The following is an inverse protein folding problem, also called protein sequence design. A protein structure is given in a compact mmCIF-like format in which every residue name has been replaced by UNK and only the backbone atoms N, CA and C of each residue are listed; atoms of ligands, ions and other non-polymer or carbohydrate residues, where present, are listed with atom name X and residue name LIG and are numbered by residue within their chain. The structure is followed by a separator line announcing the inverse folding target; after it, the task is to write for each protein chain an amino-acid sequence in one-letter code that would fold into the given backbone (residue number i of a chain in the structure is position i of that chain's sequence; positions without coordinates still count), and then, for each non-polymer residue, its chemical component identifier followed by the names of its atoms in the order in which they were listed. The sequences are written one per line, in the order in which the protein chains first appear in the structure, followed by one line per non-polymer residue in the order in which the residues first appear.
data_IF_974392851415
#
_entry.id   IF_974392851415
#
_cell.length_a   1.000
_cell.length_b   1.000
_cell.length_c   1.000
_cell.angle_alpha   90.00
_cell.angle_beta   90.00
_cell.angle_gamma   90.00
#
_symmetry.space_group_name_H-M   'P 1'
#
loop_
_entity.id
_entity.type
_entity.pdbx_description
1 polymer ?
#
# COMPACT_ATOMS: atom_id res chain seq x y z
N UNK A 1 -20.63 -39.55 25.80
CA UNK A 1 -20.28 -38.13 25.00
C UNK A 1 -19.00 -37.65 25.33
N UNK A 2 -19.33 -36.83 26.42
CA UNK A 2 -18.40 -35.96 26.85
C UNK A 2 -16.85 -36.61 27.08
N UNK A 3 -16.41 -37.95 27.50
CA UNK A 3 -15.46 -38.52 27.39
C UNK A 3 -14.79 -39.23 25.87
N UNK A 4 -15.64 -39.13 25.24
CA UNK A 4 -15.43 -39.36 23.57
C UNK A 4 -14.66 -37.93 23.35
N UNK A 5 -15.09 -37.24 23.22
CA UNK A 5 -14.73 -35.61 23.41
C UNK A 5 -13.70 -35.36 23.78
N UNK A 6 -13.32 -35.36 25.04
CA UNK A 6 -12.20 -35.27 25.55
C UNK A 6 -11.06 -36.28 25.06
N UNK A 7 -10.80 -37.52 24.90
CA UNK A 7 -10.26 -38.46 24.42
C UNK A 7 -9.79 -37.77 22.96
N UNK A 8 -10.63 -37.29 22.00
CA UNK A 8 -10.27 -36.33 20.79
C UNK A 8 -9.51 -35.35 20.86
N UNK A 9 -9.95 -34.83 21.63
CA UNK A 9 -8.89 -33.28 21.86
C UNK A 9 -7.83 -33.67 22.73
N UNK A 10 -7.35 -34.98 23.31
CA UNK A 10 -6.17 -35.08 23.95
C UNK A 10 -5.46 -35.73 23.24
N UNK A 11 -5.69 -36.41 21.86
CA UNK A 11 -4.82 -36.74 20.62
C UNK A 11 -4.71 -36.03 19.70
N UNK A 12 -4.50 -34.66 19.68
CA UNK A 12 -3.90 -33.91 18.36
C UNK A 12 -3.98 -32.58 18.67
N UNK A 13 -2.71 -31.71 18.96
CA UNK A 13 -2.19 -30.25 19.57
C UNK A 13 -2.91 -29.26 18.22
N UNK A 14 -3.51 -30.09 16.93
CA UNK A 14 -3.95 -29.18 15.91
C UNK A 14 -5.43 -28.67 15.91
N UNK A 15 -6.18 -30.14 16.39
CA UNK A 15 -7.34 -29.46 17.01
C UNK A 15 -7.88 -28.68 17.89
N UNK A 16 -6.75 -28.96 18.83
CA UNK A 16 -6.98 -28.24 20.09
C UNK A 16 -6.60 -26.71 20.14
N UNK A 17 -5.34 -26.93 19.22
CA UNK A 17 -5.23 -25.26 18.26
C UNK A 17 -6.33 -24.96 17.96
N UNK A 18 -6.93 -25.12 16.67
CA UNK A 18 -7.63 -24.94 15.94
C UNK A 18 -9.11 -24.20 16.51
N UNK A 19 -9.55 -25.33 17.60
CA UNK A 19 -10.68 -25.05 18.74
C UNK A 19 -10.81 -23.74 19.52
N UNK A 20 -9.40 -23.79 20.55
CA UNK A 20 -9.13 -22.47 21.15
C UNK A 20 -8.81 -21.09 19.95
N UNK A 21 -8.50 -20.84 18.86
CA UNK A 21 -8.61 -19.91 17.90
C UNK A 21 -10.16 -19.56 17.25
N UNK A 22 -10.61 -20.85 17.05
CA UNK A 22 -11.95 -20.81 16.38
C UNK A 22 -13.32 -19.34 16.85
N UNK A 23 -13.37 -19.34 18.08
CA UNK A 23 -14.22 -18.27 18.09
C UNK A 23 -13.62 -16.93 17.47
N UNK A 24 -12.24 -16.77 17.84
CA UNK A 24 -11.34 -15.69 17.01
C UNK A 24 -11.23 -15.76 15.32
N UNK A 25 -11.38 -16.80 14.94
CA UNK A 25 -11.51 -17.04 13.19
C UNK A 25 -12.46 -16.97 12.70
N UNK A 26 -13.28 -17.25 13.53
CA UNK A 26 -14.86 -16.96 13.08
C UNK A 26 -15.59 -15.59 13.20
N UNK A 27 -15.27 -14.97 14.05
CA UNK A 27 -15.70 -13.59 14.46
C UNK A 27 -14.66 -12.81 13.03
N UNK A 28 -13.46 -13.27 12.69
CA UNK A 28 -12.39 -12.42 11.71
C UNK A 28 -13.22 -13.18 10.25
N UNK A 29 -13.71 -14.07 9.93
CA UNK A 29 -14.28 -14.37 9.08
C UNK A 29 -15.27 -14.13 8.74
N UNK A 30 -16.49 -13.61 9.60
CA UNK A 30 -18.15 -13.20 9.57
C UNK A 30 -17.80 -11.79 8.98
N UNK A 31 -16.67 -10.92 9.86
CA UNK A 31 -16.27 -9.18 9.90
C UNK A 31 -15.68 -8.83 8.23
N UNK A 32 -14.95 -9.93 7.56
CA UNK A 32 -14.50 -9.77 6.64
C UNK A 32 -15.07 -10.50 5.13
N UNK A 33 -15.24 -11.21 5.59
CA UNK A 33 -15.79 -12.50 4.55
C UNK A 33 -17.69 -11.88 3.66
N UNK A 34 -18.53 -12.07 5.19
CA UNK A 34 -19.40 -11.33 4.79
C UNK A 34 -20.07 -10.00 4.05
N UNK A 35 -19.41 -9.07 4.41
CA UNK A 35 -18.93 -7.36 3.91
C UNK A 35 -18.56 -7.52 2.32
N UNK A 36 -17.30 -8.55 1.88
CA UNK A 36 -16.86 -8.55 0.82
C UNK A 36 -17.90 -9.72 0.01
N UNK A 37 -18.17 -10.65 0.59
CA UNK A 37 -19.18 -11.33 -0.36
C UNK A 37 -20.81 -10.27 -1.31
N UNK A 38 -21.01 -9.80 -0.11
CA UNK A 38 -21.90 -8.95 -0.23
C UNK A 38 -21.85 -7.91 -1.20
N UNK A 39 -20.48 -7.00 -1.11
CA UNK A 39 -20.13 -6.08 -2.15
C UNK A 39 -19.95 -6.93 -3.50
N UNK A 40 -19.21 -8.01 -3.53
CA UNK A 40 -19.12 -8.72 -4.70
C UNK A 40 -20.61 -8.93 -5.48
N UNK A 41 -21.49 -9.26 -4.59
CA UNK A 41 -23.31 -10.05 -4.72
C UNK A 41 -23.44 -8.62 -5.38
N UNK A 42 -23.67 -7.18 -4.72
CA UNK A 42 -24.28 -6.16 -5.34
C UNK A 42 -23.50 -5.87 -6.85
N UNK A 43 -22.49 -5.92 -6.99
CA UNK A 43 -21.42 -5.84 -8.22
C UNK A 43 -22.61 -6.21 -9.12
N UNK A 44 -22.66 -7.36 -9.09
CA UNK A 44 -23.61 -8.22 -10.35
C UNK A 44 -25.05 -7.89 -10.46
N UNK A 45 -25.76 -6.58 -9.35
CA UNK A 45 -27.38 -6.20 -9.52
C UNK A 45 -27.31 -4.82 -10.18
N UNK A 46 -28.51 -4.65 -10.72
CA UNK A 46 -28.47 -3.31 -11.51
C UNK A 46 -29.17 -2.69 -10.24
N UNK A 47 -28.63 -1.34 -9.91
CA UNK A 47 -29.17 -0.15 -9.18
C UNK A 47 -30.34 0.36 -9.89
N UNK A 48 -31.94 0.48 -9.97
CA UNK A 48 -32.86 1.38 -10.14
C UNK A 48 -32.72 3.00 -10.29
N UNK A 49 -32.83 2.65 -8.54
CA UNK A 49 -32.83 4.08 -8.21
C UNK A 49 -32.05 3.82 -6.73
N UNK A 50 -31.79 4.86 -5.94
CA UNK A 50 -30.54 4.99 -4.73
C UNK A 50 -31.33 4.33 -3.30
N UNK A 51 -32.55 3.43 -3.72
CA UNK A 51 -33.10 2.81 -2.86
C UNK A 51 -33.57 1.34 -3.33
N UNK A 52 -33.85 1.59 -4.68
CA UNK A 52 -34.15 0.05 -5.72
C UNK A 52 -33.32 -0.52 -6.15
N UNK A 53 -33.11 -2.15 -6.05
CA UNK A 53 -32.15 -2.84 -6.58
C UNK A 53 -32.85 -3.80 -7.09
N UNK A 54 -32.83 -3.79 -8.06
CA UNK A 54 -33.08 -5.12 -9.30
C UNK A 54 -31.85 -6.58 -8.95
N UNK A 55 -32.22 -7.31 -8.65
CA UNK A 55 -31.99 -8.47 -8.23
C UNK A 55 -31.19 -9.53 -9.35
N UNK A 56 -31.53 -9.16 -10.96
CA UNK A 56 -31.75 -9.53 -11.94
C UNK A 56 -30.02 -9.61 -11.86
N UNK A 57 -29.66 -11.06 -12.17
CA UNK A 57 -27.93 -11.23 -12.44
C UNK A 57 -27.71 -10.59 -13.69
N UNK A 58 -26.51 -9.61 -13.77
CA UNK A 58 -26.09 -8.89 -14.96
C UNK A 58 -24.29 -8.96 -15.01
N UNK A 59 -23.87 -8.58 -15.93
CA UNK A 59 -22.26 -8.12 -15.77
C UNK A 59 -22.52 -6.83 -17.14
N UNK A 60 -23.43 -6.44 -17.20
CA UNK A 60 -23.38 -5.06 -18.13
C UNK A 60 -22.88 -3.78 -17.15
N UNK A 61 -22.79 -3.87 -15.83
CA UNK A 61 -22.16 -2.97 -15.17
C UNK A 61 -20.00 -2.94 -15.32
N UNK A 62 -19.74 -4.23 -15.62
CA UNK A 62 -18.32 -4.33 -15.55
C UNK A 62 -18.13 -4.20 -17.30
N UNK A 63 -19.10 -4.32 -18.70
CA UNK A 63 -18.86 -4.10 -19.78
C UNK A 63 -19.17 -2.55 -19.97
N UNK A 64 -19.66 -1.88 -19.15
CA UNK A 64 -19.89 -0.32 -18.99
C UNK A 64 -18.79 0.48 -18.74
N UNK A 65 -18.34 -0.30 -17.65
CA UNK A 65 -17.14 0.16 -17.44
C UNK A 65 -15.88 0.08 -18.02
N UNK A 66 -15.64 -0.80 -18.81
CA UNK A 66 -14.82 -1.15 -19.90
C UNK A 66 -14.95 -0.23 -21.07
N UNK A 67 -15.76 0.18 -21.15
CA UNK A 67 -16.40 1.17 -22.58
C UNK A 67 -16.07 2.30 -22.21
N UNK A 68 -16.28 3.07 -20.81
CA UNK A 68 -15.80 4.38 -19.88
C UNK A 68 -14.11 4.80 -20.15
N UNK A 69 -14.07 5.23 -21.44
CA UNK A 69 -12.72 5.43 -21.90
C UNK A 69 -11.33 5.81 -20.52
N UNK A 70 -12.18 7.06 -19.59
CA UNK A 70 -12.16 7.85 -18.74
C UNK A 70 -11.67 6.87 -17.68
N UNK A 71 -13.12 5.81 -17.13
CA UNK A 71 -12.54 4.74 -15.87
C UNK A 71 -11.53 3.92 -15.97
N UNK A 72 -10.80 3.36 -17.59
CA UNK A 72 -9.88 2.62 -18.15
C UNK A 72 -8.55 3.42 -18.02
N UNK A 73 -8.51 4.69 -18.29
CA UNK A 73 -7.45 5.45 -18.12
C UNK A 73 -7.04 5.46 -16.73
N UNK A 74 -7.91 5.93 -15.89
CA UNK A 74 -8.02 6.04 -14.02
C UNK A 74 -7.14 4.63 -13.57
N UNK A 75 -7.84 3.51 -13.94
CA UNK A 75 -7.35 2.47 -13.38
C UNK A 75 -6.18 2.15 -14.26
N UNK A 76 -5.78 2.55 -15.53
CA UNK A 76 -4.01 2.24 -16.12
C UNK A 76 -3.15 3.14 -14.94
N UNK A 77 -3.91 4.21 -14.99
CA UNK A 77 -2.97 5.79 -14.13
C UNK A 77 -2.65 4.81 -12.66
N UNK A 78 -3.74 4.51 -11.94
CA UNK A 78 -3.44 4.05 -10.67
C UNK A 78 -2.48 2.75 -10.51
N UNK A 79 -2.41 2.05 -11.57
CA UNK A 79 -1.69 0.55 -11.19
C UNK A 79 -0.72 1.37 -11.86
N UNK A 80 0.15 1.94 -12.73
CA UNK A 80 1.29 2.86 -13.29
C UNK A 80 1.60 3.56 -11.90
N UNK A 81 1.13 4.27 -11.40
CA UNK A 81 1.69 4.79 -10.24
C UNK A 81 1.55 4.55 -9.05
N UNK A 82 1.08 3.42 -8.54
CA UNK A 82 1.39 2.14 -7.69
C UNK A 82 2.40 1.14 -8.29
N UNK A 83 2.67 1.49 -9.24
CA UNK A 83 3.83 0.36 -9.77
C UNK A 83 4.94 1.03 -9.32
N UNK A 84 5.11 2.13 -10.11
CA UNK A 84 5.95 3.72 -9.40
C UNK A 84 6.73 3.73 -7.93
N UNK A 85 5.62 3.94 -7.20
CA UNK A 85 5.53 3.83 -5.64
C UNK A 85 6.48 2.66 -5.44
N UNK A 86 6.00 1.81 -5.53
CA UNK A 86 6.33 0.23 -4.99
C UNK A 86 8.03 -0.09 -6.15
N UNK A 87 8.09 0.49 -6.74
CA UNK A 87 9.36 0.44 -7.11
C UNK A 87 10.47 1.19 -6.45
N UNK A 88 10.26 2.40 -6.60
CA UNK A 88 11.02 3.78 -5.75
C UNK A 88 10.92 3.45 -4.43
N UNK A 89 10.28 2.79 -3.46
CA UNK A 89 9.73 2.72 -2.28
C UNK A 89 11.34 1.11 -2.58
N UNK A 90 11.02 0.55 -2.94
CA UNK A 90 11.97 -0.82 -3.11
C UNK A 90 13.60 -0.76 -3.21
N UNK A 91 13.76 0.52 -4.30
CA UNK A 91 14.76 0.66 -4.34
C UNK A 91 15.25 1.70 -3.51
N UNK A 92 14.65 2.18 -2.75
CA UNK A 92 15.31 3.20 -1.56
C UNK A 92 15.58 2.53 -0.32
N UNK A 93 14.54 1.80 0.00
CA UNK A 93 14.33 0.72 1.26
C UNK A 93 15.43 -0.41 0.83
N UNK A 94 15.55 -0.93 0.06
CA UNK A 94 16.38 -2.02 -0.13
C UNK A 94 17.97 -2.14 0.29
N UNK A 95 18.34 -0.96 -0.39
CA UNK A 95 20.24 -0.46 0.35
C UNK A 95 20.34 -0.56 1.57
N UNK A 96 19.27 0.14 2.21
CA UNK A 96 18.97 0.77 3.53
C UNK A 96 18.97 -1.14 4.42
N UNK A 97 17.95 -1.53 3.96
CA UNK A 97 18.04 -2.87 4.85
C UNK A 97 18.95 -3.88 4.64
N UNK A 98 19.90 -4.35 3.74
CA UNK A 98 21.07 -4.25 2.89
C UNK A 98 22.33 -3.56 4.20
N UNK A 99 22.46 -2.88 4.06
CA UNK A 99 23.23 -1.95 4.97
C UNK A 99 22.88 -3.05 6.27
N UNK A 100 22.06 -2.19 6.51
CA UNK A 100 21.57 -3.05 8.17
C UNK A 100 22.15 -3.90 8.62
N UNK A 101 21.08 -4.90 7.36
CA UNK A 101 21.56 -6.39 8.17
C UNK A 101 23.01 -7.31 7.78
N UNK A 102 23.93 -6.36 6.71
CA UNK A 102 24.68 -7.03 6.67
C UNK A 102 26.18 -6.24 6.97
N UNK A 103 26.21 -5.10 7.19
CA UNK A 103 27.30 -4.04 8.24
C UNK A 103 27.29 -3.86 9.46
N UNK A 104 25.86 -3.22 9.92
CA UNK A 104 25.54 -3.23 11.08
C UNK A 104 25.93 -4.01 12.25
N UNK A 105 27.17 -4.11 12.99
CA UNK A 105 27.14 -5.25 13.97
C UNK A 105 26.70 -5.19 15.31
N UNK A 106 26.01 -3.96 15.39
CA UNK A 106 25.42 -3.99 17.09
C UNK A 106 24.64 -3.39 16.76
N UNK A 107 23.59 -3.07 17.69
CA UNK A 107 22.02 -2.57 17.94
C UNK A 107 20.91 -2.52 16.50
N UNK A 108 21.05 -3.16 15.65
CA UNK A 108 20.50 -3.28 14.57
C UNK A 108 18.58 -3.29 14.68
N UNK A 109 18.28 -3.45 15.58
CA UNK A 109 17.11 -3.56 16.48
C UNK A 109 16.77 -1.57 16.69
N UNK A 110 17.42 -1.06 17.15
CA UNK A 110 17.68 0.15 17.38
C UNK A 110 17.62 1.29 15.83
N UNK A 111 18.56 1.06 14.93
CA UNK A 111 18.12 1.88 13.45
C UNK A 111 17.02 1.27 12.56
N UNK A 112 16.42 0.28 13.03
CA UNK A 112 14.94 -0.25 12.83
C UNK A 112 13.73 0.68 13.18
N UNK A 113 14.44 0.62 14.76
CA UNK A 113 13.33 1.93 15.32
C UNK A 113 13.39 3.28 14.55
N UNK A 114 14.58 3.20 14.82
CA UNK A 114 15.10 4.91 14.54
C UNK A 114 14.59 5.28 12.90
N UNK A 115 14.57 4.39 12.34
CA UNK A 115 14.17 4.62 10.92
C UNK A 115 12.43 4.29 10.50
N UNK A 116 11.57 3.99 11.67
CA UNK A 116 10.29 3.55 11.46
C UNK A 116 9.67 5.01 12.67
N UNK A 117 10.35 5.03 13.06
CA UNK A 117 9.65 6.21 14.12
C UNK A 117 8.96 7.17 13.62
N UNK A 118 9.25 8.13 12.80
CA UNK A 118 9.37 8.95 11.85
C UNK A 118 7.65 8.68 11.21
N UNK A 119 7.26 7.59 11.01
CA UNK A 119 5.52 7.01 10.62
C UNK A 119 4.96 6.23 11.70
N UNK A 120 5.04 6.64 13.00
CA UNK A 120 4.38 6.41 13.65
C UNK A 120 3.21 7.41 13.85
N UNK A 121 3.94 8.78 12.94
CA UNK A 121 2.90 10.25 13.03
C UNK A 121 1.42 9.13 11.75
N UNK A 122 0.30 10.38 12.48
CA UNK A 122 -0.78 10.18 11.68
C UNK A 122 -0.45 10.32 9.76
N UNK A 123 -0.93 9.59 8.94
CA UNK A 123 -0.86 9.40 7.82
C UNK A 123 -1.01 10.54 6.74
N UNK A 124 -2.21 11.64 7.55
CA UNK A 124 -2.67 12.51 7.11
C UNK A 124 -1.68 13.39 7.24
N UNK A 125 -1.42 13.88 8.18
CA UNK A 125 0.00 14.82 8.56
C UNK A 125 1.11 14.29 7.79
N UNK A 126 1.63 13.41 7.52
CA UNK A 126 2.62 13.58 6.67
C UNK A 126 2.49 13.79 5.30
N UNK A 127 0.62 13.64 4.79
CA UNK A 127 0.38 14.15 3.64
C UNK A 127 0.55 15.63 3.45
N UNK A 128 -0.04 16.14 4.51
CA UNK A 128 -0.20 17.80 4.61
C UNK A 128 1.38 18.34 4.90
N UNK A 129 2.03 17.49 5.23
CA UNK A 129 3.80 17.57 5.53
C UNK A 129 4.51 18.12 4.32
N UNK A 130 3.95 17.34 3.45
CA UNK A 130 4.40 17.02 2.25
C UNK A 130 3.83 18.34 0.97
N UNK A 131 2.55 18.46 0.95
CA UNK A 131 1.82 19.65 0.62
C UNK A 131 2.84 20.79 0.87
N UNK A 132 3.34 20.65 2.29
CA UNK A 132 3.50 22.35 2.36
C UNK A 132 5.27 22.03 1.69
N UNK A 133 5.85 20.74 2.04
CA UNK A 133 7.51 20.92 1.51
C UNK A 133 7.42 20.98 0.18
N UNK A 134 6.48 20.38 -0.92
CA UNK A 134 6.52 20.46 -2.34
C UNK A 134 6.03 21.69 -2.99
N UNK A 135 5.15 22.64 -1.75
CA UNK A 135 4.21 23.64 -2.17
C UNK A 135 5.21 24.90 -3.13
N UNK A 136 5.18 25.33 -4.28
CA UNK A 136 5.57 26.29 -4.90
C UNK A 136 6.14 27.83 -4.33
N UNK A 137 5.53 27.89 -3.07
CA UNK A 137 6.47 28.70 -1.92
C UNK A 137 6.85 27.39 -0.74
N UNK A 138 6.79 26.25 -0.84
CA UNK A 138 7.79 25.24 0.11
C UNK A 138 9.06 25.18 -0.21
N UNK A 139 9.21 24.35 1.22
CA UNK A 139 11.06 23.94 1.73
C UNK A 139 11.76 23.45 0.81
N UNK A 140 11.38 23.12 -0.64
CA UNK A 140 12.31 22.68 -1.59
C UNK A 140 12.08 24.29 -2.81
N UNK A 141 11.33 24.49 -2.59
CA UNK A 141 11.74 25.64 -3.79
C UNK A 141 12.02 26.72 -3.12
N UNK A 142 12.17 27.47 -2.12
CA UNK A 142 12.67 28.41 -2.07
C UNK A 142 14.20 27.87 -1.35
N UNK A 143 14.78 27.21 -0.76
CA UNK A 143 15.67 26.73 -0.75
C UNK A 143 16.62 26.83 -2.01
N UNK A 144 16.12 26.04 -3.17
CA UNK A 144 16.69 26.28 -4.31
C UNK A 144 17.05 27.77 -4.77
N UNK A 145 15.69 28.24 -4.64
CA UNK A 145 15.69 30.00 -5.19
C UNK A 145 16.96 30.86 -4.43
N UNK A 146 16.55 30.21 -2.97
CA UNK A 146 17.76 31.39 -2.07
C UNK A 146 19.04 30.65 -2.32
N UNK A 147 19.25 30.15 -2.60
CA UNK A 147 20.52 29.04 -3.27
C UNK A 147 21.00 29.81 -4.66
N UNK A 148 20.30 30.41 -5.24
CA UNK A 148 20.42 30.80 -6.92
C UNK A 148 20.57 29.85 -7.39
N UNK A 149 20.14 28.40 -7.54
CA UNK A 149 19.94 27.74 -8.22
C UNK A 149 19.11 27.47 -9.36
N UNK A 150 18.14 28.18 -8.79
CA UNK A 150 16.45 28.47 -9.57
C UNK A 150 16.15 30.03 -9.76
N UNK A 151 15.33 30.41 -10.43
CA UNK A 151 15.17 31.44 -10.95
C UNK A 151 13.52 31.75 -10.49
N UNK A 152 12.84 30.80 -10.83
CA UNK A 152 11.52 29.90 -11.12
C UNK A 152 10.79 29.13 -9.94
N UNK A 153 10.15 29.03 -9.19
CA UNK A 153 9.83 27.50 -8.55
C UNK A 153 9.28 26.45 -9.45
N UNK A 154 9.75 24.99 -8.74
CA UNK A 154 9.51 23.65 -9.76
C UNK A 154 7.85 24.02 -10.05
N UNK A 155 7.26 23.92 -10.86
CA UNK A 155 6.17 23.64 -10.77
C UNK A 155 5.43 22.37 -10.52
N UNK A 156 5.99 21.69 -11.18
CA UNK A 156 5.67 20.30 -11.16
C UNK A 156 5.85 19.73 -9.71
N UNK A 157 6.21 20.21 -9.19
CA UNK A 157 6.59 19.09 -8.08
C UNK A 157 5.12 19.49 -6.88
N UNK A 158 4.29 20.10 -7.27
CA UNK A 158 3.55 20.59 -6.89
C UNK A 158 1.86 20.00 -7.82
N UNK A 159 0.84 19.42 -7.34
CA UNK A 159 -0.40 19.01 -7.90
C UNK A 159 -0.06 18.49 -9.25
N UNK A 160 0.51 17.21 -8.83
CA UNK A 160 1.06 16.34 -10.33
C UNK A 160 1.38 14.56 -9.93
N UNK A 161 1.46 13.65 -10.47
CA UNK A 161 1.66 12.92 -10.41
C UNK A 161 2.95 12.31 -9.71
N UNK A 162 3.79 12.74 -10.08
CA UNK A 162 5.80 13.21 -9.17
C UNK A 162 5.20 13.82 -7.29
N UNK A 163 4.26 14.20 -7.53
CA UNK A 163 3.99 14.61 -5.83
C UNK A 163 3.19 13.54 -5.38
N UNK A 164 2.21 12.97 -5.96
CA UNK A 164 2.18 11.54 -5.16
C UNK A 164 2.93 10.59 -5.56
N UNK A 165 3.74 10.34 -6.30
CA UNK A 165 4.61 9.14 -6.12
C UNK A 165 5.82 9.26 -4.74
N UNK A 166 6.73 10.61 -4.94
CA UNK A 166 7.27 11.16 -3.81
C UNK A 166 6.34 11.13 -2.40
N UNK A 167 5.32 11.45 -2.01
CA UNK A 167 4.55 11.63 -1.01
C UNK A 167 4.89 9.67 -0.15
N UNK A 168 3.70 9.28 -1.50
CA UNK A 168 3.18 7.95 -1.13
C UNK A 168 4.84 6.87 -1.00
N UNK A 169 5.76 6.98 -1.77
CA UNK A 169 6.91 6.30 -1.05
C UNK A 169 7.23 6.40 -0.37
N UNK A 170 7.85 7.69 0.13
CA UNK A 170 7.85 8.08 2.03
C UNK A 170 7.03 7.65 3.05
N UNK A 171 5.80 7.45 2.56
CA UNK A 171 4.37 7.34 3.33
C UNK A 171 4.26 5.76 3.67
N UNK A 172 4.81 4.96 2.36
CA UNK A 172 4.82 3.33 2.44
C UNK A 172 6.75 2.68 3.10
N UNK A 173 7.21 3.83 2.76
CA UNK A 173 8.97 2.93 2.90
C UNK A 173 8.99 2.38 4.16
N UNK A 174 8.38 2.60 5.45
CA UNK A 174 8.39 2.11 6.99
C UNK A 174 7.81 0.64 6.33
N UNK A 175 7.02 0.35 5.67
CA UNK A 175 6.07 -0.81 5.40
C UNK A 175 6.86 -1.63 4.61
N UNK A 176 8.47 -1.33 4.17
CA UNK A 176 8.74 -2.19 3.12
C UNK A 176 10.01 -2.53 3.80
N UNK A 177 10.56 -1.61 5.14
CA UNK A 177 11.55 -2.43 6.04
C UNK A 177 11.70 -3.51 6.64
N UNK A 178 10.41 -3.70 7.12
CA UNK A 178 10.49 -5.04 7.98
C UNK A 178 10.24 -6.44 7.11
N UNK A 179 9.58 -6.42 5.80
CA UNK A 179 9.98 -7.56 5.28
C UNK A 179 11.26 -7.34 4.47
N UNK A 180 11.69 -6.42 4.21
CA UNK A 180 13.19 -6.78 3.65
C UNK A 180 14.18 -6.73 4.33
N UNK A 181 13.77 -6.45 5.69
CA UNK A 181 15.18 -6.58 6.45
C UNK A 181 15.01 -8.08 7.20
N UNK A 182 14.21 -8.21 7.64
CA UNK A 182 13.63 -9.77 8.06
C UNK A 182 14.34 -10.97 7.10
N UNK A 183 14.15 -10.84 5.97
CA UNK A 183 14.62 -11.87 4.53
C UNK A 183 16.12 -11.87 4.98
N UNK A 184 16.66 -10.75 4.85
CA UNK A 184 17.83 -10.32 4.57
C UNK A 184 18.30 -11.30 5.55
N UNK A 185 18.34 -10.63 7.01
CA UNK A 185 19.01 -10.78 8.19
C UNK A 185 18.84 -12.69 8.58
N UNK A 186 18.07 -13.35 7.60
CA UNK A 186 18.18 -15.20 7.28
C UNK A 186 18.73 -15.43 6.80
N UNK A 187 19.38 -14.76 5.80
CA UNK A 187 20.64 -15.28 4.99
C UNK A 187 22.09 -15.36 5.43
N UNK A 188 22.25 -16.83 5.63
CA UNK A 188 23.64 -17.00 6.54
C UNK A 188 24.76 -16.43 5.65
N UNK A 189 25.45 -15.54 5.95
CA UNK A 189 26.57 -14.77 5.75
C UNK A 189 27.73 -15.59 5.00
N UNK A 190 27.73 -16.96 5.50
CA UNK A 190 28.48 -17.83 5.18
C UNK A 190 28.40 -18.17 3.28
N UNK A 191 27.60 -18.22 3.00
CA UNK A 191 26.85 -18.02 1.52
C UNK A 191 27.32 -16.59 0.36
N UNK A 192 27.85 -15.81 1.49
CA UNK A 192 28.41 -14.69 0.52
C UNK A 192 29.65 -14.89 0.46
N UNK A 193 30.40 -15.29 1.54
CA UNK A 193 31.84 -15.83 1.61
C UNK A 193 32.28 -16.75 1.03
N UNK A 194 31.39 -17.68 0.86
CA UNK A 194 31.55 -19.31 -0.25
C UNK A 194 31.60 -18.82 -1.79
N UNK A 195 30.31 -17.81 -1.82
CA UNK A 195 30.12 -16.90 -3.38
C UNK A 195 31.88 -16.68 -3.59
N UNK A 196 32.35 -15.51 -2.77
CA UNK A 196 33.32 -14.93 -3.03
C UNK A 196 34.97 -15.72 -3.09
N UNK A 197 35.07 -17.01 -2.68
CA UNK A 197 35.92 -17.89 -2.60
C UNK A 197 36.09 -18.22 -3.97
N UNK A 198 34.51 -18.72 -4.23
CA UNK A 198 34.51 -19.16 -5.81
C UNK A 198 34.82 -18.34 -6.99
N UNK A 199 35.17 -17.21 -6.47
CA UNK A 199 35.78 -15.96 -7.18
C UNK A 199 34.75 -14.92 -7.73
N UNK A 200 33.22 -15.01 -7.36
CA UNK A 200 32.46 -13.88 -7.80
C UNK A 200 32.45 -13.03 -7.19
N UNK A 201 32.03 -11.47 -8.38
CA UNK A 201 32.61 -10.29 -7.74
C UNK A 201 31.35 -10.05 -6.57
N UNK A 202 31.51 -9.31 -6.12
CA UNK A 202 30.19 -8.56 -5.28
C UNK A 202 28.70 -8.27 -6.29
N UNK A 203 29.04 -7.68 -7.12
CA UNK A 203 27.70 -7.90 -7.76
C UNK A 203 27.13 -9.27 -8.18
N UNK A 204 28.11 -9.92 -8.64
CA UNK A 204 27.66 -11.56 -8.74
C UNK A 204 26.92 -12.02 -7.63
N UNK A 205 27.67 -11.90 -6.80
CA UNK A 205 27.20 -12.44 -5.03
C UNK A 205 25.62 -11.58 -4.81
N UNK A 206 25.25 -10.39 -5.06
CA UNK A 206 24.38 -9.76 -4.92
C UNK A 206 23.26 -10.36 -5.81
N UNK A 207 23.12 -11.01 -7.12
CA UNK A 207 22.16 -10.77 -8.05
C UNK A 207 21.97 -12.61 -8.25
N UNK A 208 23.04 -13.47 -7.63
CA UNK A 208 23.10 -14.72 -7.79
C UNK A 208 22.79 -15.22 -6.82
N UNK A 209 23.06 -14.92 -4.98
CA UNK A 209 22.62 -15.22 -4.21
C UNK A 209 21.72 -14.67 -3.12
N UNK A 210 21.90 -13.04 -2.65
CA UNK A 210 21.23 -12.54 -2.08
C UNK A 210 20.16 -12.06 -2.23
N UNK A 211 19.94 -11.45 -3.66
CA UNK A 211 18.62 -10.97 -4.39
C UNK A 211 17.78 -12.42 -4.60
N UNK A 212 17.81 -13.28 -4.88
CA UNK A 212 16.83 -14.41 -5.40
C UNK A 212 16.73 -15.23 -3.68
N UNK A 213 17.59 -15.21 -2.68
CA UNK A 213 17.64 -15.34 -1.39
C UNK A 213 16.55 -14.48 -0.53
N UNK A 214 16.74 -13.06 -0.72
CA UNK A 214 15.92 -12.06 -0.19
C UNK A 214 14.39 -12.04 -0.88
N UNK A 215 14.06 -12.84 -2.05
CA UNK A 215 12.78 -12.81 -2.86
C UNK A 215 11.52 -12.74 -1.86
N UNK A 216 11.47 -13.36 -1.22
CA UNK A 216 10.57 -13.73 0.22
C UNK A 216 10.13 -12.34 0.81
N UNK A 217 11.16 -11.59 0.89
CA UNK A 217 11.09 -9.97 1.16
C UNK A 217 10.78 -9.42 0.49
N UNK A 218 11.21 -9.00 -0.46
CA UNK A 218 10.73 -8.43 -1.71
C UNK A 218 9.24 -8.65 -2.16
N UNK A 219 8.92 -10.06 -2.40
CA UNK A 219 7.35 -10.19 -2.89
C UNK A 219 6.37 -9.84 -1.60
N UNK A 220 6.82 -9.97 -0.55
CA UNK A 220 6.15 -9.10 0.69
C UNK A 220 5.95 -7.66 0.89
N UNK A 221 6.95 -7.09 0.51
CA UNK A 221 7.43 -5.48 0.52
C UNK A 221 6.30 -5.23 -0.78
N UNK A 222 6.27 -5.65 -2.11
CA UNK A 222 5.55 -5.38 -2.92
C UNK A 222 4.15 -5.24 -2.86
N UNK A 223 3.82 -6.45 -2.21
CA UNK A 223 2.35 -6.54 -2.02
C UNK A 223 1.64 -5.72 -0.70
N UNK A 224 2.64 -5.20 0.20
CA UNK A 224 2.23 -4.21 1.21
C UNK A 224 2.08 -3.14 0.38
N UNK A 225 3.16 -2.92 0.22
CA UNK A 225 3.07 -1.65 -0.90
C UNK A 225 2.34 -1.22 -2.11
N UNK A 226 1.95 -1.97 -2.80
CA UNK A 226 1.38 -2.04 -3.73
C UNK A 226 -0.01 -2.12 -3.66
N UNK A 227 -1.04 -3.06 -3.00
CA UNK A 227 -2.07 -3.29 -2.75
C UNK A 227 -2.65 -1.57 -1.70
N UNK A 228 -2.50 -1.03 -0.93
CA UNK A 228 -2.97 -0.40 -0.27
C UNK A 228 -2.70 1.31 -1.26
N UNK A 229 -1.87 1.16 -2.04
CA UNK A 229 -1.22 2.42 -3.37
C UNK A 229 -2.46 2.53 -4.09
N UNK A 230 -2.64 1.50 -4.81
CA UNK A 230 -3.89 1.31 -6.21
C UNK A 230 -5.46 1.92 -5.39
N UNK A 231 -5.38 1.54 -3.95
CA UNK A 231 -7.07 2.26 -3.48
C UNK A 231 -6.34 3.61 -2.49
N UNK A 232 -5.42 3.99 -2.70
CA UNK A 232 -5.25 5.43 -1.53
C UNK A 232 -5.77 6.55 -2.58
N UNK A 233 -7.07 7.30 -2.15
CA UNK A 233 -7.17 8.38 -2.28
C UNK A 233 -6.85 9.73 -2.02
N UNK A 234 -6.42 9.24 -0.53
CA UNK A 234 -5.96 10.48 0.03
C UNK A 234 -5.04 11.75 -0.40
N UNK A 235 -3.72 10.87 -0.61
CA UNK A 235 -2.51 11.91 -1.39
C UNK A 235 -3.05 12.02 -2.63
N UNK A 236 -3.84 11.34 -3.77
CA UNK A 236 -3.97 11.96 -5.01
C UNK A 236 -4.86 13.33 -4.79
N UNK A 237 -6.03 13.18 -4.06
CA UNK A 237 -6.81 14.69 -3.49
C UNK A 237 -5.60 16.24 -3.51
N UNK A 238 -5.24 15.69 -2.42
CA UNK A 238 -4.54 16.57 -1.55
C UNK A 238 -3.13 17.12 -2.77
N UNK A 239 -2.61 16.46 -3.19
CA UNK A 239 -1.01 16.74 -3.72
C UNK A 239 -1.59 16.27 -5.36
N UNK A 240 -2.00 15.21 -6.23
CA UNK A 240 -2.18 15.30 -7.15
C UNK A 240 -2.65 15.20 -8.12
N UNK A 241 -3.51 16.66 -7.72
CA UNK A 241 -4.00 18.41 -8.76
C UNK A 241 -5.24 17.42 -9.76
N UNK A 242 -5.24 17.54 -11.21
CA UNK A 242 -5.89 17.03 -12.25
C UNK A 242 -5.03 16.05 -13.14
N UNK A 243 -3.82 15.87 -13.20
CA UNK A 243 -2.38 15.17 -13.80
C UNK A 243 -2.34 13.87 -12.41
N UNK A 244 -2.54 14.36 -11.43
CA UNK A 244 -1.88 12.77 -10.25
C UNK A 244 -3.74 12.36 -9.67
N UNK A 245 -4.45 12.35 -10.36
CA UNK A 245 -5.94 11.82 -9.92
C UNK A 245 -5.90 10.06 -10.20
N UNK A 246 -6.38 9.41 -9.55
CA UNK A 246 -6.43 8.04 -9.66
C UNK A 246 -8.22 7.55 -9.43
N UNK A 247 -7.78 6.17 -9.82
CA UNK A 247 -9.63 5.40 -9.91
C UNK A 247 -10.12 5.76 -8.53
N UNK A 248 -9.57 5.34 -7.22
CA UNK A 248 -10.17 5.45 -6.20
C UNK A 248 -10.68 6.82 -5.83
N UNK A 249 -9.76 8.10 -6.62
CA UNK A 249 -10.52 9.08 -6.22
C UNK A 249 -12.19 9.50 -6.77
N UNK A 250 -12.19 8.87 -8.01
CA UNK A 250 -13.39 8.62 -8.79
C UNK A 250 -14.55 8.28 -7.67
N UNK A 251 -13.75 7.31 -7.18
CA UNK A 251 -15.02 5.84 -6.27
C UNK A 251 -15.41 6.96 -5.25
N UNK A 252 -14.51 7.74 -4.72
CA UNK A 252 -14.49 8.51 -3.24
C UNK A 252 -15.76 9.83 -3.75
N UNK A 253 -15.73 10.01 -4.78
CA UNK A 253 -16.33 11.44 -5.39
C UNK A 253 -18.06 10.67 -5.54
N UNK A 254 -18.29 9.31 -6.26
CA UNK A 254 -19.54 8.90 -6.28
C UNK A 254 -19.93 8.98 -5.15
N UNK A 255 -19.10 8.07 -4.39
CA UNK A 255 -19.47 7.79 -2.70
C UNK A 255 -20.35 9.22 -2.23
N UNK A 256 -19.71 10.11 -2.57
CA UNK A 256 -19.80 11.13 -1.82
C UNK A 256 -20.86 12.33 -2.57
N UNK A 257 -21.32 11.89 -3.91
CA UNK A 257 -21.94 12.63 -4.56
C UNK A 257 -23.53 12.06 -3.89
N UNK A 258 -23.64 11.41 -3.78
CA UNK A 258 -24.86 10.14 -3.64
C UNK A 258 -25.00 10.49 -2.17
N UNK A 259 -24.32 11.12 -1.02
CA UNK A 259 -24.71 11.30 0.08
C UNK A 259 -24.62 12.89 0.46
N UNK A 260 -24.55 13.46 -0.81
CA UNK A 260 -25.02 14.80 -0.86
C UNK A 260 -26.63 15.39 -1.04
N UNK A 261 -26.63 14.49 -2.04
CA UNK A 261 -28.26 14.48 -2.83
C UNK A 261 -29.21 14.32 -2.21
N UNK A 262 -28.57 13.53 -0.79
CA UNK A 262 -29.67 12.32 0.00
C UNK A 262 -30.04 13.68 1.34
N UNK A 263 -28.98 14.62 1.82
CA UNK A 263 -29.21 15.26 2.54
C UNK A 263 -29.81 16.71 1.99
N UNK A 264 -29.76 17.13 0.51
CA UNK A 264 -30.58 18.29 -0.18
C UNK A 264 -32.00 17.88 -0.40
N UNK A 265 -32.29 16.69 -0.66
CA UNK A 265 -33.70 15.90 -0.70
C UNK A 265 -34.49 16.06 1.01
N UNK A 266 -33.63 16.08 1.28
CA UNK A 266 -34.72 16.10 2.75
C UNK A 266 -34.55 17.59 3.47
N UNK A 267 -33.85 18.42 3.04
CA UNK A 267 -34.12 19.94 3.39
C UNK A 267 -35.26 20.71 2.24
N UNK A 268 -35.84 19.97 1.42
CA UNK A 268 -36.62 20.74 0.40
C UNK A 268 -37.88 19.98 0.66
N UNK A 269 -38.17 19.39 1.79
CA UNK A 269 -39.27 18.78 2.52
C UNK A 269 -39.57 19.32 3.51
N UNK A 270 -39.44 20.53 4.05
CA UNK A 270 -39.71 21.45 5.09
C UNK A 270 -40.56 22.71 5.08
#
# INVERSE_FOLDING_TARGET
MLQAVQKFYAKSESVRAYTMLSPALILIILLMLIPMILMLSFSFFTQISFVEIDYTFTIQRYIDFFQKNLLVTLLIKSVKISFLVTLVTLLTAYPVCYYIAFYVKKNKMLWLVMLTLPFWTSYLLRVFSWKIILGTKGVINSSLITAGLLSEPLTFLMYSETAVIITLTHAYAAFALLPLYVSLEKIDFSLIEAGRDLGLSRLEVFWKITFPLSMPGVIGAILIIFIPTVGDYVTPALLGGTDGRMLSNMIQAYFGTVSYTHLRAHETRI
#
